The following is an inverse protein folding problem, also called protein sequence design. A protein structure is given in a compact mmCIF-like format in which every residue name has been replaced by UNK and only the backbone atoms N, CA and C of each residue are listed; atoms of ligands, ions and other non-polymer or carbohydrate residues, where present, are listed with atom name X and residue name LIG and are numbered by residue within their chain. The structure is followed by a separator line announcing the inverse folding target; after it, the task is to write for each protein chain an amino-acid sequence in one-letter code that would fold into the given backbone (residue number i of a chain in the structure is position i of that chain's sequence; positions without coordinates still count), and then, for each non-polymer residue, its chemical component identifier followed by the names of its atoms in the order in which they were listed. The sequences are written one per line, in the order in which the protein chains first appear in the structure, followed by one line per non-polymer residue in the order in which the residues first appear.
data_IF_314095010251
#
_entry.id   IF_314095010251
#
_cell.length_a   1.000
_cell.length_b   1.000
_cell.length_c   1.000
_cell.angle_alpha   90.00
_cell.angle_beta   90.00
_cell.angle_gamma   90.00
#
_symmetry.space_group_name_H-M   'P 1'
#
loop_
_entity.id
_entity.type
_entity.pdbx_description
1 polymer ?
#
# COMPACT_ATOMS: atom_id res chain seq x y z
N UNK A 1 18.29 -19.22 21.90
CA UNK A 1 17.89 -18.38 21.00
C UNK A 1 19.17 -17.13 20.53
N UNK A 2 19.37 -16.76 19.74
CA UNK A 2 20.17 -15.63 20.09
C UNK A 2 19.81 -15.17 18.92
N UNK A 3 19.25 -15.21 17.67
CA UNK A 3 19.00 -14.08 16.48
C UNK A 3 17.48 -14.10 16.49
N UNK A 4 16.55 -12.85 15.80
CA UNK A 4 15.26 -12.49 16.03
C UNK A 4 14.93 -11.27 15.29
N UNK A 5 14.61 -10.60 14.58
CA UNK A 5 14.00 -9.47 13.58
C UNK A 5 12.37 -9.38 13.83
N UNK A 6 11.92 -8.05 13.83
CA UNK A 6 10.66 -7.97 14.26
C UNK A 6 10.60 -7.02 12.62
N UNK A 7 9.69 -7.12 11.99
CA UNK A 7 9.08 -6.64 10.77
C UNK A 7 7.16 -6.25 10.74
N UNK A 8 7.38 -5.05 10.68
CA UNK A 8 6.66 -4.02 11.19
C UNK A 8 5.85 -3.38 9.64
N UNK A 9 4.77 -2.95 9.45
CA UNK A 9 4.20 -2.23 8.84
C UNK A 9 4.45 -0.87 8.54
N UNK A 10 5.14 -0.39 10.05
CA UNK A 10 5.22 1.07 10.59
C UNK A 10 6.43 1.31 9.76
N UNK A 11 6.75 2.70 9.85
CA UNK A 11 8.36 3.23 9.35
C UNK A 11 8.85 4.12 10.07
N UNK A 12 7.93 5.19 11.00
CA UNK A 12 8.47 6.33 11.50
C UNK A 12 9.22 6.00 12.89
N UNK A 13 10.28 6.12 12.36
CA UNK A 13 11.60 6.23 13.80
C UNK A 13 11.28 6.71 15.26
N UNK A 14 10.53 7.58 15.24
CA UNK A 14 10.23 8.63 16.28
C UNK A 14 9.10 7.96 17.50
N UNK A 15 7.73 7.18 16.36
CA UNK A 15 7.47 6.19 17.19
C UNK A 15 7.67 5.07 17.70
N UNK A 16 9.11 4.55 17.27
CA UNK A 16 9.48 2.96 17.30
C UNK A 16 10.76 3.37 19.16
N UNK A 17 10.90 4.70 18.53
CA UNK A 17 11.76 5.58 19.85
C UNK A 17 10.99 5.31 21.46
N UNK A 18 9.63 5.69 21.38
CA UNK A 18 8.27 6.16 22.22
C UNK A 18 8.46 4.98 22.27
N UNK A 19 8.13 3.49 21.94
CA UNK A 19 7.60 2.44 21.78
C UNK A 19 8.77 1.61 23.30
N UNK A 20 10.14 1.68 22.62
CA UNK A 20 11.56 1.57 22.67
C UNK A 20 11.75 1.85 24.58
N UNK A 21 10.96 3.37 24.62
CA UNK A 21 11.29 4.30 26.03
C UNK A 21 9.78 3.62 26.61
N UNK A 22 9.28 3.05 26.12
CA UNK A 22 7.88 2.85 27.22
C UNK A 22 8.58 1.08 27.51
N UNK A 23 8.43 -0.02 26.49
CA UNK A 23 8.65 -1.31 26.95
C UNK A 23 10.01 -1.75 27.61
N UNK A 24 10.86 -0.59 27.68
CA UNK A 24 11.99 -0.99 28.20
C UNK A 24 12.74 0.26 29.26
N UNK A 25 11.31 0.50 30.23
CA UNK A 25 11.56 1.52 31.32
C UNK A 25 12.27 1.35 32.50
N UNK A 26 13.48 1.74 32.69
CA UNK A 26 14.57 1.35 33.29
C UNK A 26 15.56 1.55 32.98
N UNK A 27 15.63 0.63 31.55
CA UNK A 27 16.87 0.37 31.64
C UNK A 27 17.23 1.59 30.64
N UNK A 28 18.78 1.52 30.37
CA UNK A 28 19.86 2.49 29.97
C UNK A 28 19.27 2.25 28.71
N UNK A 29 19.19 3.76 27.91
CA UNK A 29 18.73 3.47 26.36
C UNK A 29 19.86 4.36 25.68
N UNK A 30 20.36 3.87 24.97
CA UNK A 30 21.43 4.14 23.89
C UNK A 30 20.88 4.91 22.65
N UNK A 31 20.50 5.66 21.65
CA UNK A 31 20.27 5.62 20.37
C UNK A 31 21.59 6.55 19.82
N UNK A 32 21.52 5.96 18.28
CA UNK A 32 22.96 7.05 17.81
C UNK A 32 22.06 7.74 16.75
N UNK A 33 22.47 9.34 16.29
CA UNK A 33 22.18 10.39 15.70
C UNK A 33 20.64 10.01 14.62
N UNK A 34 21.02 8.70 13.59
CA UNK A 34 20.01 8.92 12.70
C UNK A 34 18.79 7.68 13.35
N UNK A 35 18.79 6.94 14.34
CA UNK A 35 18.04 6.22 15.04
C UNK A 35 17.96 4.98 14.27
N UNK A 36 18.84 4.27 13.62
CA UNK A 36 19.20 2.98 13.20
C UNK A 36 19.77 2.65 13.80
N UNK A 37 20.55 2.58 15.36
CA UNK A 37 20.96 1.48 16.36
C UNK A 37 20.46 2.24 17.64
N UNK A 38 19.64 1.10 18.76
CA UNK A 38 19.38 1.50 19.66
C UNK A 38 20.06 0.26 20.39
N UNK A 39 20.35 0.31 21.77
CA UNK A 39 21.33 0.06 22.77
C UNK A 39 20.47 0.48 24.10
N UNK A 40 20.07 -1.24 24.64
CA UNK A 40 19.31 -0.81 26.15
C UNK A 40 20.06 -1.73 26.86
N UNK A 41 20.97 -1.40 28.09
CA UNK A 41 21.28 -1.81 28.91
C UNK A 41 20.88 -2.24 30.13
N UNK A 42 20.54 -2.92 30.98
CA UNK A 42 19.83 -3.51 31.90
C UNK A 42 20.99 -3.97 33.32
N UNK A 43 20.75 -3.30 34.25
CA UNK A 43 22.06 -3.09 35.13
C UNK A 43 21.42 -4.18 36.20
N UNK A 44 22.23 -5.23 36.54
CA UNK A 44 21.58 -6.21 37.72
C UNK A 44 22.71 -6.23 39.16
N UNK A 45 22.41 -6.64 39.91
CA UNK A 45 22.97 -6.73 41.20
C UNK A 45 24.61 -7.47 40.86
N UNK A 46 24.71 -8.20 39.44
CA UNK A 46 25.99 -9.00 39.63
C UNK A 46 26.20 -8.75 37.99
N UNK A 47 25.90 -7.91 37.54
CA UNK A 47 26.56 -7.38 36.23
C UNK A 47 25.58 -6.46 35.34
N UNK A 48 25.86 -6.62 34.01
CA UNK A 48 25.15 -5.70 33.09
C UNK A 48 24.87 -6.79 31.63
N UNK A 49 23.56 -6.38 31.10
CA UNK A 49 23.65 -7.28 29.53
C UNK A 49 22.61 -5.66 29.11
N UNK A 50 23.58 -6.09 27.86
CA UNK A 50 23.18 -5.13 26.75
C UNK A 50 22.27 -5.73 25.80
N UNK A 51 21.16 -5.29 25.18
CA UNK A 51 20.96 -5.73 24.09
C UNK A 51 20.94 -4.88 22.62
N UNK A 52 21.35 -5.04 21.47
CA UNK A 52 21.63 -4.11 20.33
C UNK A 52 19.88 -4.41 19.27
N UNK A 53 19.77 -3.18 18.98
CA UNK A 53 18.59 -3.19 17.93
C UNK A 53 18.93 -2.72 16.00
N UNK A 54 19.44 -3.18 15.02
CA UNK A 54 19.43 -2.28 14.03
C UNK A 54 18.39 -2.31 13.34
N UNK A 55 17.77 -1.38 13.03
CA UNK A 55 16.79 -0.35 12.42
C UNK A 55 16.87 -0.51 11.16
N UNK A 56 16.27 -0.86 10.03
CA UNK A 56 16.11 -0.71 8.63
C UNK A 56 14.50 -0.06 7.85
N UNK A 57 14.62 0.55 7.43
CA UNK A 57 13.01 1.13 7.28
C UNK A 57 13.15 1.50 5.68
N UNK A 58 12.07 1.52 4.64
CA UNK A 58 11.71 1.88 3.63
C UNK A 58 12.19 3.54 3.16
N UNK A 59 12.36 4.04 4.22
CA UNK A 59 12.85 5.32 4.37
C UNK A 59 14.13 6.02 4.51
N UNK A 60 14.75 5.13 5.28
CA UNK A 60 16.46 5.08 5.35
C UNK A 60 16.98 4.17 4.49
N UNK A 61 16.76 3.02 3.99
CA UNK A 61 17.82 2.72 3.14
C UNK A 61 16.66 1.68 1.90
N UNK A 62 16.30 2.05 1.41
CA UNK A 62 14.93 1.90 0.35
C UNK A 62 15.26 0.56 -0.82
N UNK A 63 16.75 0.85 -1.67
CA UNK A 63 17.01 -0.43 -2.39
C UNK A 63 17.35 -1.61 -1.50
N UNK A 64 18.28 -1.75 -0.52
CA UNK A 64 18.68 -2.24 0.62
C UNK A 64 17.07 -3.39 0.88
N UNK A 65 16.13 -2.18 1.77
CA UNK A 65 14.84 -2.95 2.16
C UNK A 65 13.63 -3.71 1.06
N UNK A 66 13.87 -3.03 0.00
CA UNK A 66 12.87 -3.70 -1.32
C UNK A 66 13.86 -4.91 -1.77
N UNK A 67 14.96 -4.45 -1.78
CA UNK A 67 15.77 -6.20 -2.11
C UNK A 67 15.42 -7.13 -1.09
N UNK A 68 15.48 -6.83 0.30
CA UNK A 68 15.28 -7.88 1.38
C UNK A 68 13.63 -8.40 0.95
N UNK A 69 12.69 -7.62 0.81
CA UNK A 69 11.56 -7.52 0.82
C UNK A 69 10.87 -8.58 -0.15
N UNK A 70 11.47 -8.30 -1.43
CA UNK A 70 11.34 -9.24 -2.88
C UNK A 70 11.89 -10.52 -2.19
N UNK A 71 12.97 -10.52 -1.95
CA UNK A 71 13.43 -11.95 -1.70
C UNK A 71 13.17 -12.87 -0.76
N UNK A 72 12.42 -12.61 0.51
CA UNK A 72 11.52 -12.61 1.46
C UNK A 72 9.48 -13.01 1.14
N UNK A 73 9.49 -12.40 -0.09
CA UNK A 73 8.35 -12.55 -0.98
C UNK A 73 8.54 -13.68 -1.92
N UNK A 74 9.69 -13.87 -2.65
CA UNK A 74 9.80 -14.67 -3.49
C UNK A 74 9.95 -15.98 -2.89
N UNK A 75 10.79 -16.14 -1.60
CA UNK A 75 11.18 -17.16 -1.33
C UNK A 75 9.60 -17.97 -0.66
N UNK A 76 8.69 -17.09 0.05
CA UNK A 76 7.47 -17.77 0.40
C UNK A 76 6.35 -17.83 -0.31
N UNK A 77 6.57 -17.17 -1.54
CA UNK A 77 5.80 -17.60 -3.02
C UNK A 77 5.58 -18.89 -3.37
N UNK A 78 6.83 -19.78 -3.38
CA UNK A 78 7.10 -20.84 -3.99
C UNK A 78 6.80 -21.41 -2.61
N UNK A 79 7.28 -21.45 -1.60
CA UNK A 79 7.17 -22.43 -0.80
C UNK A 79 5.62 -22.99 -0.35
N UNK A 80 5.27 -24.51 -0.60
CA UNK A 80 4.28 -25.23 -0.20
C UNK A 80 3.76 -24.55 1.24
N UNK A 81 2.51 -24.82 1.62
CA UNK A 81 1.99 -24.86 3.14
C UNK A 81 0.86 -25.48 3.83
N UNK A 82 0.80 -26.37 4.81
CA UNK A 82 -0.28 -26.98 5.00
C UNK A 82 -1.10 -25.85 5.26
N UNK A 83 -1.56 -24.69 5.29
CA UNK A 83 -2.12 -23.97 5.39
C UNK A 83 -1.88 -22.67 4.44
N UNK A 84 -3.01 -23.10 3.06
CA UNK A 84 -2.87 -22.13 1.98
C UNK A 84 -3.42 -20.81 2.43
N UNK A 85 -4.28 -20.57 3.27
CA UNK A 85 -4.92 -19.40 3.50
C UNK A 85 -4.15 -18.49 4.70
N UNK A 86 -3.19 -19.03 5.70
CA UNK A 86 -2.24 -18.31 6.41
C UNK A 86 -1.09 -18.13 5.52
N UNK A 87 -1.03 -18.75 4.56
CA UNK A 87 0.17 -18.59 3.74
C UNK A 87 0.06 -17.35 2.68
N UNK A 88 -0.70 -16.94 2.17
CA UNK A 88 -1.71 -16.43 1.14
C UNK A 88 -1.66 -14.84 1.90
N UNK A 89 -2.31 -14.65 3.00
CA UNK A 89 -2.71 -13.92 3.75
C UNK A 89 -1.07 -13.13 4.45
N UNK A 90 -0.06 -13.79 4.86
CA UNK A 90 1.47 -14.14 5.48
C UNK A 90 1.73 -13.33 3.91
N UNK A 91 1.85 -13.36 2.65
CA UNK A 91 2.65 -13.05 1.24
C UNK A 91 1.89 -11.45 1.54
N UNK A 92 0.54 -11.64 1.06
CA UNK A 92 0.21 -10.13 1.36
C UNK A 92 0.78 -9.18 2.58
N UNK A 93 0.86 -9.43 4.07
CA UNK A 93 1.26 -8.78 5.01
C UNK A 93 2.70 -8.46 4.35
N UNK A 94 3.87 -9.16 3.59
CA UNK A 94 5.24 -8.79 3.09
C UNK A 94 5.13 -7.86 2.85
N UNK A 95 3.59 -7.61 1.87
CA UNK A 95 4.05 -6.43 0.85
C UNK A 95 3.50 -4.99 1.54
N UNK A 96 3.00 -5.00 2.52
CA UNK A 96 3.11 -3.99 3.67
C UNK A 96 4.03 -3.70 4.21
N UNK A 97 4.87 -4.05 4.48
CA UNK A 97 6.08 -4.26 5.71
C UNK A 97 7.05 -2.66 5.10
N UNK A 98 7.20 -2.35 5.98
CA UNK A 98 8.09 -0.88 6.07
C UNK A 98 8.94 -0.54 6.65
N UNK A 99 9.29 -1.60 8.03
CA UNK A 99 10.68 -1.66 8.87
C UNK A 99 10.61 -3.24 9.11
N UNK A 100 12.10 -3.24 9.54
CA UNK A 100 12.60 -4.42 9.99
C UNK A 100 13.27 -4.10 11.40
N UNK A 101 13.56 -4.98 12.38
CA UNK A 101 14.31 -4.18 13.97
C UNK A 101 15.05 -5.74 13.76
N UNK A 102 16.01 -5.62 13.94
CA UNK A 102 17.43 -7.15 14.02
C UNK A 102 17.59 -6.87 14.94
N UNK A 103 17.56 -7.73 16.36
CA UNK A 103 18.41 -8.05 17.43
C UNK A 103 19.33 -8.69 17.32
N UNK A 104 20.32 -7.70 18.15
CA UNK A 104 22.06 -7.90 18.45
C UNK A 104 21.91 -8.17 19.65
N UNK A 105 22.65 -9.38 20.50
CA UNK A 105 22.49 -10.08 21.52
C UNK A 105 23.86 -10.96 21.68
N UNK A 106 24.86 -11.16 22.22
CA UNK A 106 26.14 -12.06 22.90
C UNK A 106 25.39 -12.80 23.62
N UNK A 107 24.32 -13.31 24.21
CA UNK A 107 23.37 -14.49 24.97
C UNK A 107 22.70 -14.56 24.05
N UNK A 108 21.49 -15.66 24.79
CA UNK A 108 20.79 -16.44 24.56
C UNK A 108 19.36 -15.52 24.63
N UNK A 109 18.40 -15.04 24.34
CA UNK A 109 16.68 -14.86 24.58
C UNK A 109 16.37 -15.22 25.73
N UNK A 110 16.05 -14.26 26.68
CA UNK A 110 15.44 -14.87 28.06
C UNK A 110 13.96 -14.83 27.13
N UNK A 111 12.99 -15.76 28.01
CA UNK A 111 11.72 -15.52 28.26
C UNK A 111 10.64 -13.97 28.48
N UNK A 112 11.62 -13.44 29.65
CA UNK A 112 11.27 -11.88 30.33
C UNK A 112 11.62 -10.93 28.37
N UNK A 113 12.76 -11.09 27.89
CA UNK A 113 13.10 -10.24 26.65
C UNK A 113 12.61 -10.88 25.24
N UNK A 114 12.11 -12.53 25.14
CA UNK A 114 11.25 -12.98 24.22
C UNK A 114 9.72 -12.16 24.48
N UNK A 115 9.13 -11.64 25.67
CA UNK A 115 7.91 -11.35 26.15
C UNK A 115 7.87 -9.90 25.73
N UNK A 116 8.77 -9.06 25.82
CA UNK A 116 9.19 -8.06 25.25
C UNK A 116 8.82 -7.10 23.93
N UNK A 117 9.73 -8.38 22.88
CA UNK A 117 9.82 -8.54 22.08
C UNK A 117 8.44 -8.89 21.06
N UNK A 118 7.70 -9.51 21.66
CA UNK A 118 6.35 -10.34 21.28
C UNK A 118 5.76 -8.99 21.56
N UNK A 119 5.81 -8.19 22.62
CA UNK A 119 4.78 -6.96 23.07
C UNK A 119 5.11 -5.57 21.97
N UNK A 120 6.27 -5.64 21.46
CA UNK A 120 6.93 -4.69 20.47
C UNK A 120 5.87 -4.82 19.40
N UNK A 121 6.29 -6.42 19.09
CA UNK A 121 5.52 -7.14 17.59
C UNK A 121 3.89 -6.54 17.65
N UNK A 122 3.39 -6.86 18.79
CA UNK A 122 1.90 -6.17 18.68
C UNK A 122 1.73 -4.92 18.42
N UNK A 123 2.59 -4.02 18.82
CA UNK A 123 2.17 -2.47 19.09
C UNK A 123 3.04 -2.06 17.35
N UNK A 124 3.79 -2.47 17.35
CA UNK A 124 4.52 -2.16 15.65
C UNK A 124 3.16 -2.88 14.54
N UNK A 125 1.99 -3.59 15.10
CA UNK A 125 1.40 -4.51 13.74
C UNK A 125 1.97 -5.40 13.17
N UNK A 126 3.12 -6.13 13.45
CA UNK A 126 4.74 -7.08 12.60
C UNK A 126 4.61 -8.26 13.01
N UNK A 127 5.14 -8.98 12.32
CA UNK A 127 5.52 -10.39 12.61
C UNK A 127 7.05 -10.13 13.07
N UNK A 128 6.89 -11.68 13.92
CA UNK A 128 8.76 -11.68 14.26
C UNK A 128 9.35 -13.22 13.69
N UNK A 129 10.30 -12.89 13.05
CA UNK A 129 11.11 -13.98 12.76
C UNK A 129 12.21 -14.39 13.75
N UNK A 130 11.74 -15.24 14.41
CA UNK A 130 12.55 -16.45 15.30
C UNK A 130 13.35 -17.21 14.76
N UNK A 131 14.53 -17.14 15.06
CA UNK A 131 15.66 -17.64 14.49
C UNK A 131 15.81 -17.08 13.15
N UNK A 132 16.25 -18.21 12.09
CA UNK A 132 16.28 -18.42 10.92
C UNK A 132 14.72 -18.75 10.33
N UNK A 133 13.92 -19.77 10.93
CA UNK A 133 13.20 -20.57 10.22
C UNK A 133 11.63 -20.48 10.40
N UNK A 134 11.39 -19.64 11.72
CA UNK A 134 10.14 -19.26 12.02
C UNK A 134 9.35 -18.23 11.80
N UNK A 135 8.66 -17.91 11.52
CA UNK A 135 7.27 -16.61 11.32
C UNK A 135 6.40 -16.31 12.75
N UNK A 136 6.18 -15.81 13.61
CA UNK A 136 5.60 -16.05 14.79
C UNK A 136 4.80 -14.60 14.96
N UNK A 137 3.74 -14.86 15.31
CA UNK A 137 2.46 -13.83 15.30
C UNK A 137 3.15 -13.21 16.81
N UNK A 138 2.25 -11.94 17.30
CA UNK A 138 2.77 -11.28 18.86
C UNK A 138 1.98 -12.21 19.90
N UNK A 139 1.41 -13.46 19.87
CA UNK A 139 1.29 -14.07 20.82
C UNK A 139 2.09 -15.57 20.48
N UNK A 140 3.02 -15.11 19.97
CA UNK A 140 4.31 -16.06 20.05
C UNK A 140 3.82 -17.58 19.22
N UNK A 141 2.80 -17.64 18.74
CA UNK A 141 1.94 -18.68 17.95
C UNK A 141 2.52 -18.54 16.63
N UNK A 142 2.99 -19.92 15.94
CA UNK A 142 3.42 -20.07 14.63
C UNK A 142 2.52 -19.59 13.58
N UNK A 143 3.35 -18.33 12.69
CA UNK A 143 2.37 -18.24 11.46
C UNK A 143 2.79 -19.34 10.19
N UNK A 144 4.17 -19.52 9.93
CA UNK A 144 4.32 -20.56 8.97
C UNK A 144 6.25 -20.63 9.58
N UNK A 145 6.89 -22.14 9.41
CA UNK A 145 7.88 -22.54 8.94
C UNK A 145 8.48 -23.44 7.92
N UNK A 146 9.26 -23.39 7.80
CA UNK A 146 9.78 -24.21 7.00
C UNK A 146 9.64 -25.54 6.33
N UNK A 147 8.97 -26.28 7.46
CA UNK A 147 8.76 -27.50 7.65
C UNK A 147 6.84 -27.19 7.03
N UNK A 148 6.63 -26.53 6.76
CA UNK A 148 5.34 -26.34 6.03
C UNK A 148 4.04 -26.19 7.14
N UNK A 149 4.12 -26.15 8.37
CA UNK A 149 3.40 -26.05 9.30
C UNK A 149 2.60 -24.28 10.03
N UNK A 150 1.69 -24.34 10.23
CA UNK A 150 1.44 -23.39 11.10
C UNK A 150 0.83 -23.66 12.49
N UNK A 151 0.43 -22.55 13.44
CA UNK A 151 -0.38 -23.43 14.52
C UNK A 151 -1.96 -22.36 14.53
N UNK A 152 -2.04 -21.34 13.44
CA UNK A 152 -2.85 -20.84 13.42
C UNK A 152 -3.94 -21.28 12.53
N UNK A 153 -5.02 -20.81 12.58
CA UNK A 153 -6.09 -21.44 11.16
C UNK A 153 -6.49 -19.78 10.49
N UNK A 154 -6.24 -19.26 11.09
CA UNK A 154 -6.72 -17.34 10.00
C UNK A 154 -5.21 -16.65 10.84
N UNK A 155 -4.87 -15.56 10.06
CA UNK A 155 -3.90 -14.32 9.68
C UNK A 155 -4.05 -13.12 9.35
N UNK A 156 -4.57 -12.04 10.95
CA UNK A 156 -4.86 -10.86 10.41
C UNK A 156 -4.46 -10.57 9.70
N UNK A 157 -4.32 -9.63 8.75
CA UNK A 157 -3.19 -8.61 8.03
C UNK A 157 -3.90 -6.96 8.00
N UNK A 158 -2.49 -6.54 8.98
CA UNK A 158 -2.99 -4.98 9.17
C UNK A 158 -2.29 -4.05 8.02
N UNK A 159 -1.69 -3.08 7.53
CA UNK A 159 -1.47 -2.36 7.21
C UNK A 159 -1.72 -0.96 7.41
N UNK A 160 -0.91 0.38 7.52
CA UNK A 160 -1.13 1.40 7.44
C UNK A 160 -2.06 2.23 6.03
N UNK A 161 -3.10 2.86 6.55
CA UNK A 161 -4.19 3.58 5.57
C UNK A 161 -3.21 3.86 4.31
N UNK A 162 -2.01 4.48 4.77
CA UNK A 162 -1.27 5.14 3.59
C UNK A 162 -1.27 4.06 2.26
N UNK A 163 -0.88 2.77 3.05
CA UNK A 163 -0.61 1.65 1.93
C UNK A 163 -1.50 1.90 0.99
N UNK A 164 -2.78 1.80 1.24
CA UNK A 164 -4.33 2.05 0.00
C UNK A 164 -4.07 3.25 -0.29
N UNK A 165 -4.60 3.97 0.51
CA UNK A 165 -4.85 5.49 0.08
C UNK A 165 -3.82 6.39 -0.91
N UNK A 166 -2.79 6.35 -0.48
CA UNK A 166 -1.44 6.99 -1.02
C UNK A 166 -1.29 7.89 0.25
N UNK A 167 -0.55 8.72 0.16
CA UNK A 167 -0.07 9.80 0.65
C UNK A 167 -1.30 10.89 0.11
N UNK A 168 -2.28 11.32 -0.01
CA UNK A 168 -2.84 11.98 0.09
C UNK A 168 -2.92 13.28 0.68
N UNK A 169 -2.52 14.63 -0.09
CA UNK A 169 -1.72 15.87 1.18
C UNK A 169 -3.43 16.50 1.04
N UNK A 170 -3.50 16.67 2.49
CA UNK A 170 -4.73 17.34 2.53
C UNK A 170 -4.87 18.91 2.42
N UNK A 171 -5.37 19.16 1.40
CA UNK A 171 -5.92 20.62 1.08
C UNK A 171 -6.77 21.12 2.02
N UNK A 172 -7.22 22.48 1.77
CA UNK A 172 -8.10 23.39 2.61
C UNK A 172 -9.31 23.14 1.34
N UNK A 173 -9.55 23.27 0.52
CA UNK A 173 -10.67 22.89 -0.60
C UNK A 173 -10.98 21.75 -0.18
N UNK A 174 -9.99 20.28 -0.58
CA UNK A 174 -10.47 19.19 0.26
C UNK A 174 -11.37 19.24 1.01
N UNK A 175 -11.53 19.35 2.47
CA UNK A 175 -11.35 19.47 3.68
C UNK A 175 -13.06 20.29 3.86
N UNK A 176 -13.34 21.37 3.04
CA UNK A 176 -14.35 21.85 3.08
C UNK A 176 -14.98 21.40 2.13
N UNK A 177 -15.01 20.15 0.97
CA UNK A 177 -15.86 19.69 0.28
C UNK A 177 -16.55 18.99 1.02
N UNK A 178 -15.58 17.52 1.93
CA UNK A 178 -15.64 16.59 3.19
C UNK A 178 -16.71 17.51 4.11
N UNK A 179 -16.36 17.94 4.63
CA UNK A 179 -17.23 18.58 5.70
C UNK A 179 -18.82 19.46 5.34
N UNK A 180 -19.21 19.50 4.25
CA UNK A 180 -20.05 20.16 2.99
C UNK A 180 -20.66 18.64 2.88
N UNK A 181 -20.27 17.45 2.66
CA UNK A 181 -20.70 16.69 1.86
C UNK A 181 -21.05 15.51 3.27
N UNK A 182 -20.80 15.56 3.97
CA UNK A 182 -20.77 14.69 5.52
C UNK A 182 -22.14 15.64 6.04
N UNK A 183 -21.90 17.28 5.93
CA UNK A 183 -23.08 17.76 6.34
C UNK A 183 -24.51 17.25 5.91
N UNK A 184 -24.51 17.02 4.35
CA UNK A 184 -25.83 16.69 3.13
C UNK A 184 -25.98 15.50 4.00
N UNK A 185 -24.72 14.24 4.28
CA UNK A 185 -25.26 12.76 4.16
C UNK A 185 -26.04 13.26 5.71
N UNK A 186 -25.57 13.84 6.41
CA UNK A 186 -26.51 13.40 8.02
C UNK A 186 -27.50 13.64 8.04
N UNK A 187 -28.18 15.29 7.68
CA UNK A 187 -29.18 15.78 7.09
C UNK A 187 -29.82 14.77 6.85
N UNK A 188 -29.65 13.92 5.88
CA UNK A 188 -30.24 13.18 4.95
C UNK A 188 -30.42 11.51 5.67
N UNK A 189 -29.83 11.44 6.36
CA UNK A 189 -29.89 10.64 8.10
C UNK A 189 -29.45 9.09 7.34
N UNK A 190 -28.51 9.37 6.22
CA UNK A 190 -27.51 8.60 5.22
C UNK A 190 -26.07 8.13 5.96
N UNK A 191 -25.84 6.79 6.43
CA UNK A 191 -24.77 6.39 7.47
C UNK A 191 -23.33 6.98 6.47
N UNK A 192 -22.52 7.20 7.48
CA UNK A 192 -21.28 8.10 6.88
C UNK A 192 -20.13 6.78 7.60
N UNK A 193 -19.01 6.90 7.09
CA UNK A 193 -17.62 6.19 7.55
C UNK A 193 -16.64 7.46 7.52
N UNK A 194 -16.81 7.66 8.77
CA UNK A 194 -15.62 9.25 9.25
C UNK A 194 -14.25 9.09 9.18
N UNK A 195 -13.85 7.76 8.88
CA UNK A 195 -12.53 7.71 9.29
C UNK A 195 -12.13 7.66 7.37
N UNK A 196 -12.96 7.78 6.45
CA UNK A 196 -12.61 8.01 4.69
C UNK A 196 -11.82 8.98 4.42
N UNK A 197 -10.80 9.27 3.92
CA UNK A 197 -9.60 10.06 4.03
C UNK A 197 -10.50 11.16 2.77
N UNK A 198 -9.43 12.72 3.08
CA UNK A 198 -9.94 13.27 2.45
C UNK A 198 -9.45 13.37 0.91
N UNK A 199 -10.45 13.72 0.10
CA UNK A 199 -9.75 13.65 -1.36
C UNK A 199 -8.88 14.55 -1.99
N UNK A 200 -8.12 14.13 -3.13
CA UNK A 200 -7.68 15.33 -3.91
C UNK A 200 -8.71 16.89 -4.06
N UNK A 201 -7.61 18.19 -3.62
CA UNK A 201 -8.45 18.90 -3.42
C UNK A 201 -8.51 19.85 -5.09
N UNK A 202 -9.54 20.92 -4.94
CA UNK A 202 -9.44 21.42 -6.13
C UNK A 202 -8.13 21.77 -6.63
N UNK A 203 -7.17 22.35 -5.76
CA UNK A 203 -5.84 22.94 -5.95
C UNK A 203 -4.95 22.14 -7.32
N UNK A 204 -5.41 20.49 -6.81
CA UNK A 204 -4.77 19.29 -7.10
C UNK A 204 -5.55 18.55 -8.43
N UNK A 205 -6.77 19.29 -9.08
CA UNK A 205 -7.53 18.76 -9.69
C UNK A 205 -6.72 19.58 -11.31
N UNK A 206 -6.56 18.74 -12.21
CA UNK A 206 -6.16 18.84 -13.71
C UNK A 206 -7.39 18.64 -14.17
N UNK A 207 -8.43 20.18 -14.48
CA UNK A 207 -9.06 19.97 -15.21
C UNK A 207 -8.10 20.33 -17.02
N UNK A 208 -9.14 19.26 -18.06
CA UNK A 208 -8.83 19.91 -19.29
C UNK A 208 -9.16 20.98 -19.59
N UNK A 209 -8.28 21.69 -20.71
CA UNK A 209 -8.84 22.98 -21.28
C UNK A 209 -10.40 22.75 -21.76
N UNK A 210 -10.96 24.12 -22.03
CA UNK A 210 -12.39 23.94 -22.52
C UNK A 210 -12.06 23.75 -24.34
N UNK A 211 -10.95 23.77 -24.77
CA UNK A 211 -10.53 23.44 -25.98
C UNK A 211 -10.43 21.67 -26.20
N UNK A 212 -10.01 21.48 -24.89
CA UNK A 212 -9.77 19.60 -25.33
C UNK A 212 -11.02 18.87 -25.04
N UNK A 213 -12.09 19.72 -24.10
CA UNK A 213 -13.46 19.39 -23.89
C UNK A 213 -13.90 19.26 -25.19
N UNK A 214 -14.05 20.52 -25.82
CA UNK A 214 -14.64 20.64 -26.83
C UNK A 214 -14.46 19.83 -28.16
N UNK A 215 -13.23 19.25 -28.20
CA UNK A 215 -12.58 18.42 -29.50
C UNK A 215 -12.90 17.12 -29.16
N UNK A 216 -13.10 16.62 -27.61
CA UNK A 216 -13.56 15.50 -27.15
C UNK A 216 -14.67 15.08 -27.41
N UNK A 217 -15.85 16.11 -26.93
CA UNK A 217 -17.17 16.03 -27.46
C UNK A 217 -17.30 16.03 -29.01
N UNK A 218 -16.70 16.63 -29.57
CA UNK A 218 -17.30 16.26 -31.16
C UNK A 218 -16.87 15.30 -31.60
N UNK A 219 -15.85 14.42 -31.13
CA UNK A 219 -15.46 13.31 -31.66
C UNK A 219 -16.44 12.49 -31.53
N UNK A 220 -16.90 12.44 -29.79
CA UNK A 220 -17.84 11.91 -29.54
C UNK A 220 -19.10 11.75 -29.90
N UNK A 221 -19.46 12.75 -30.56
CA UNK A 221 -20.39 12.91 -31.49
C UNK A 221 -21.04 12.50 -32.66
N UNK A 222 -19.47 12.68 -33.49
CA UNK A 222 -19.46 12.09 -34.64
C UNK A 222 -19.63 10.78 -34.66
N UNK A 223 -18.76 10.04 -33.82
CA UNK A 223 -19.00 8.73 -33.18
C UNK A 223 -19.67 8.06 -32.52
N UNK A 224 -21.00 8.96 -32.22
CA UNK A 224 -22.56 8.45 -32.11
C UNK A 224 -23.27 8.00 -33.41
N UNK A 225 -22.80 9.68 -33.91
CA UNK A 225 -24.06 9.81 -35.18
C UNK A 225 -23.75 8.21 -35.96
N UNK A 226 -22.05 8.19 -35.97
CA UNK A 226 -21.90 6.89 -37.09
C UNK A 226 -22.82 5.94 -36.21
N UNK A 227 -23.23 5.15 -35.16
CA UNK A 227 -23.30 4.34 -34.78
C UNK A 227 -24.45 4.18 -34.75
N UNK A 228 -25.59 5.67 -34.51
CA UNK A 228 -26.74 5.63 -35.07
C UNK A 228 -27.09 5.44 -36.35
N UNK A 229 -26.36 5.69 -37.52
CA UNK A 229 -26.82 5.90 -39.20
C UNK A 229 -26.92 4.15 -39.47
N UNK A 230 -25.50 3.28 -38.73
CA UNK A 230 -25.85 1.86 -38.53
C UNK A 230 -26.69 1.11 -37.86
N UNK A 231 -27.02 1.46 -36.95
CA UNK A 231 -28.21 0.89 -35.68
C UNK A 231 -29.66 0.95 -36.67
N UNK A 232 -29.93 2.39 -37.47
CA UNK A 232 -31.31 2.41 -37.83
C UNK A 232 -30.86 1.76 -39.51
N UNK A 233 -29.75 1.02 -39.70
CA UNK A 233 -29.56 0.50 -40.88
C UNK A 233 -29.87 1.68 -42.13
N UNK A 234 -28.88 2.67 -42.45
CA UNK A 234 -28.72 3.39 -43.34
C UNK A 234 -27.30 2.79 -44.03
N UNK A 235 -27.64 3.08 -45.39
CA UNK A 235 -26.72 2.20 -46.47
C UNK A 235 -25.21 2.93 -45.94
N UNK A 236 -24.19 2.00 -46.05
CA UNK A 236 -22.70 2.26 -45.55
C UNK A 236 -22.62 3.81 -46.17
N UNK A 237 -22.71 3.72 -46.94
CA UNK A 237 -21.91 4.87 -48.61
C UNK A 237 -22.30 6.44 -47.85
N UNK A 238 -23.99 6.09 -47.76
CA UNK A 238 -24.00 7.88 -47.55
C UNK A 238 -23.67 8.10 -46.05
N UNK A 239 -23.88 6.86 -44.85
CA UNK A 239 -23.22 6.90 -43.92
C UNK A 239 -21.60 7.78 -43.74
N UNK A 240 -21.41 6.89 -44.06
CA UNK A 240 -19.81 7.51 -44.51
C UNK A 240 -19.39 9.05 -45.42
N UNK A 241 -20.20 9.21 -46.23
CA UNK A 241 -20.51 10.60 -47.13
C UNK A 241 -20.55 11.77 -45.89
N UNK A 242 -21.60 11.28 -44.54
CA UNK A 242 -22.65 12.03 -43.88
C UNK A 242 -21.11 12.29 -42.76
N UNK A 243 -20.57 11.38 -42.40
CA UNK A 243 -19.58 11.69 -41.44
C UNK A 243 -18.26 12.35 -41.65
N UNK A 244 -17.86 11.89 -43.07
CA UNK A 244 -16.69 12.93 -43.51
C UNK A 244 -17.12 14.19 -43.59
N UNK A 245 -18.20 15.01 -44.39
CA UNK A 245 -18.82 16.33 -44.78
C UNK A 245 -18.79 16.99 -43.22
N UNK A 246 -18.65 15.77 -41.98
CA UNK A 246 -19.14 16.42 -40.23
C UNK A 246 -17.66 16.79 -40.10
N UNK A 247 -16.43 15.81 -40.29
CA UNK A 247 -15.60 16.00 -39.97
C UNK A 247 -14.62 17.00 -40.45
N UNK A 248 -14.96 16.94 -41.78
CA UNK A 248 -14.35 18.53 -42.51
C UNK A 248 -14.53 19.62 -42.10
N UNK A 249 -16.29 19.82 -41.67
CA UNK A 249 -16.73 20.88 -40.96
C UNK A 249 -16.10 21.52 -40.34
N UNK A 250 -15.86 20.55 -39.13
CA UNK A 250 -15.47 20.93 -37.91
C UNK A 250 -13.62 20.83 -37.46
N UNK A 251 -13.17 20.38 -39.16
CA UNK A 251 -11.44 19.92 -38.22
C UNK A 251 -11.20 18.79 -37.83
N UNK A 252 -11.90 17.77 -37.72
CA UNK A 252 -12.19 17.05 -36.72
C UNK A 252 -11.12 15.81 -36.73
N UNK A 253 -10.37 15.66 -38.00
CA UNK A 253 -9.40 14.85 -37.72
C UNK A 253 -8.08 14.53 -36.65
N UNK A 254 -8.22 15.58 -36.31
CA UNK A 254 -7.01 15.46 -34.87
C UNK A 254 -7.59 14.93 -33.81
N UNK A 255 -8.88 15.13 -33.63
CA UNK A 255 -9.58 15.04 -32.39
C UNK A 255 -10.24 13.71 -31.65
N UNK A 256 -9.41 12.52 -32.52
CA UNK A 256 -10.08 11.24 -32.27
C UNK A 256 -8.43 10.49 -31.87
N UNK A 257 -9.16 9.69 -30.63
CA UNK A 257 -8.27 8.56 -30.18
C UNK A 257 -7.77 7.75 -31.00
N UNK A 258 -6.84 7.21 -31.36
CA UNK A 258 -6.31 5.45 -31.97
C UNK A 258 -8.09 4.64 -31.88
N UNK A 259 -9.13 4.29 -31.09
CA UNK A 259 -9.51 3.64 -31.03
C UNK A 259 -10.82 4.20 -31.78
N UNK A 260 -11.00 5.88 -31.47
CA UNK A 260 -12.28 6.11 -32.50
C UNK A 260 -11.68 6.21 -33.99
N UNK A 261 -10.47 6.56 -34.45
CA UNK A 261 -10.05 6.63 -36.02
C UNK A 261 -10.25 5.24 -36.41
N UNK A 262 -10.24 3.98 -35.51
CA UNK A 262 -10.33 2.67 -36.38
C UNK A 262 -11.35 2.82 -36.53
N UNK A 263 -13.24 3.31 -35.19
CA UNK A 263 -14.11 3.15 -35.63
C UNK A 263 -14.32 3.97 -36.70
N UNK A 264 -13.79 5.38 -37.12
CA UNK A 264 -14.64 6.03 -37.71
C UNK A 264 -13.69 5.94 -39.57
N UNK A 265 -12.83 5.66 -39.55
CA UNK A 265 -11.58 5.53 -40.89
C UNK A 265 -11.26 3.76 -41.11
N UNK A 266 -12.07 3.21 -40.14
CA UNK A 266 -11.53 1.86 -41.01
C UNK A 266 -12.54 1.44 -42.31
N UNK A 267 -13.40 2.12 -42.26
CA UNK A 267 -14.22 2.33 -43.52
C UNK A 267 -13.93 2.00 -45.08
N UNK A 268 -12.30 2.21 -45.56
CA UNK A 268 -11.88 2.31 -46.19
C UNK A 268 -10.93 0.89 -46.61
N UNK A 269 -10.89 0.09 -45.43
CA UNK A 269 -10.32 -1.15 -46.11
C UNK A 269 -11.42 -2.62 -45.51
N UNK A 270 -12.70 -2.66 -47.00
CA UNK A 270 -12.67 -4.23 -46.92
C UNK A 270 -13.65 -3.90 -48.64
N UNK A 271 -13.09 -3.62 -49.28
CA UNK A 271 -13.80 -5.14 -50.43
C UNK A 271 -12.67 -4.67 -52.15
#
# INVERSE_FOLDING_TARGET
MKNCAIYSSFSDLNQLMELVGRTFQGFKINVNPNKTRIEITERKLFGKTTNGFNVMTVKTENEKFSGMLNGMFNFFSQMPARNSIVKEKLLVKITTLAMVIGVVTDKDISDQFRSQLLSMTKELEGFMMWGSRQILDYNGKLILDLDVNSEIDDFVVTAPSSFLDGNLNTTESGLKRKDRTERILNEKEIPLCKTLPVIVGDEDVRLRSTEEIVKRAVALCICALKGECWGSGQPKEETDELINRIIDQFHATEFFSPEEKEFIIVAARAR
#
